data_IF_758838760178
#
_entry.id   IF_758838760178
#
_cell.length_a   1.000
_cell.length_b   1.000
_cell.length_c   1.000
_cell.angle_alpha   90.00
_cell.angle_beta   90.00
_cell.angle_gamma   90.00
#
_symmetry.space_group_name_H-M   'P 1'
#
loop_
_entity.id
_entity.type
_entity.pdbx_description
1 polymer ?
#
# COMPACT_ATOMS: atom_id res chain seq x y z
N UNK A 1 -1.18 -16.36 -19.07
CA UNK A 1 -1.57 -15.80 -18.28
C UNK A 1 -0.18 -14.66 -18.19
N UNK A 2 0.13 -13.12 -18.35
CA UNK A 2 0.85 -12.68 -18.76
C UNK A 2 2.10 -12.15 -17.10
N UNK A 3 3.70 -12.06 -17.76
CA UNK A 3 3.79 -12.36 -16.29
C UNK A 3 3.88 -11.16 -15.72
N UNK A 4 3.57 -10.07 -15.67
CA UNK A 4 3.27 -8.69 -15.45
C UNK A 4 2.25 -9.02 -14.52
N UNK A 5 1.07 -9.82 -14.66
CA UNK A 5 -0.15 -9.92 -14.09
C UNK A 5 0.06 -11.42 -12.58
N UNK A 6 0.95 -12.04 -13.25
CA UNK A 6 1.60 -13.09 -12.03
C UNK A 6 2.37 -12.40 -11.10
N UNK A 7 3.16 -11.46 -11.35
CA UNK A 7 3.93 -10.15 -10.45
C UNK A 7 3.08 -9.85 -9.45
N UNK A 8 2.05 -8.87 -10.28
CA UNK A 8 0.77 -8.53 -9.26
C UNK A 8 -0.26 -8.94 -8.59
N UNK A 9 -0.26 -10.55 -8.76
CA UNK A 9 -0.88 -11.88 -8.07
C UNK A 9 -0.05 -11.68 -6.79
N UNK A 10 1.41 -11.99 -6.78
CA UNK A 10 2.15 -12.48 -6.01
C UNK A 10 1.91 -11.08 -4.72
N UNK A 11 2.45 -10.11 -5.35
CA UNK A 11 2.14 -8.72 -4.65
C UNK A 11 0.89 -9.02 -3.85
N UNK A 12 0.03 -8.90 -4.27
CA UNK A 12 -1.59 -9.15 -3.88
C UNK A 12 -1.82 -9.87 -2.38
N UNK A 13 -1.37 -11.24 -2.85
CA UNK A 13 -1.00 -12.71 -1.90
C UNK A 13 -0.14 -12.47 -0.78
N UNK A 14 0.98 -12.21 -1.03
CA UNK A 14 2.16 -12.37 -0.41
C UNK A 14 2.00 -12.19 1.48
N UNK A 15 1.20 -11.25 1.15
CA UNK A 15 0.99 -9.92 2.88
C UNK A 15 -0.36 -11.25 3.36
N UNK A 16 -1.39 -11.56 2.65
CA UNK A 16 -2.07 -12.40 3.16
C UNK A 16 -1.74 -13.24 3.92
N UNK A 17 -0.42 -14.08 3.70
CA UNK A 17 0.00 -15.29 3.98
C UNK A 17 0.56 -14.97 6.12
N UNK A 18 0.72 -13.79 5.91
CA UNK A 18 0.79 -13.04 7.15
C UNK A 18 -0.03 -13.08 8.32
N UNK A 19 -1.27 -13.26 7.90
CA UNK A 19 -2.68 -12.90 8.47
C UNK A 19 -2.78 -13.77 9.74
N UNK A 20 -2.50 -14.87 9.44
CA UNK A 20 -2.67 -15.80 10.69
C UNK A 20 -1.78 -15.51 11.71
N UNK A 21 -0.58 -14.80 11.67
CA UNK A 21 0.67 -14.24 12.22
C UNK A 21 -0.07 -13.20 13.52
N UNK A 22 -1.05 -12.37 12.71
CA UNK A 22 -2.00 -10.85 13.22
C UNK A 22 -2.80 -11.03 14.75
N UNK A 23 -3.24 -12.37 14.99
CA UNK A 23 -4.03 -12.86 15.92
C UNK A 23 -5.49 -12.06 16.26
N UNK A 24 -6.37 -13.21 16.31
CA UNK A 24 -7.90 -12.62 16.11
C UNK A 24 -8.63 -11.36 16.95
N UNK A 25 -7.83 -11.05 18.09
CA UNK A 25 -7.98 -9.27 18.94
C UNK A 25 -7.51 -8.70 18.00
N UNK A 26 -6.35 -8.80 17.57
CA UNK A 26 -6.05 -6.99 16.45
C UNK A 26 -6.53 -7.36 15.41
N UNK A 27 -7.19 -8.72 14.44
CA UNK A 27 -7.76 -8.88 13.50
C UNK A 27 -9.17 -7.75 13.64
N UNK A 28 -9.59 -8.40 14.61
CA UNK A 28 -11.37 -7.72 14.64
C UNK A 28 -11.09 -6.44 15.05
N UNK A 29 -9.88 -5.70 15.71
CA UNK A 29 -10.26 -4.13 16.46
C UNK A 29 -9.72 -3.76 15.23
N UNK A 30 -8.73 -4.21 14.36
CA UNK A 30 -8.15 -3.40 12.92
C UNK A 30 -8.56 -3.08 11.93
N UNK A 31 -9.27 -4.37 11.79
CA UNK A 31 -10.07 -4.78 10.04
C UNK A 31 -10.65 -3.06 9.78
N UNK A 32 -11.78 -2.81 11.06
CA UNK A 32 -12.48 -1.52 9.96
C UNK A 32 -11.35 -0.44 10.06
N UNK A 33 -10.44 -0.01 10.84
CA UNK A 33 -9.81 0.65 10.77
C UNK A 33 -8.92 0.54 9.24
N UNK A 34 -8.13 -0.27 8.93
CA UNK A 34 -7.44 -1.10 7.48
C UNK A 34 -8.60 -0.62 6.24
N UNK A 35 -9.66 -1.00 6.43
CA UNK A 35 -10.34 -0.97 5.47
C UNK A 35 -11.11 0.62 5.02
N UNK A 36 -10.88 1.58 6.42
CA UNK A 36 -11.05 3.13 6.09
C UNK A 36 -9.94 3.12 5.52
N UNK A 37 -8.21 3.12 5.77
CA UNK A 37 -7.30 3.81 5.18
C UNK A 37 -7.38 3.08 3.58
N UNK A 38 -8.16 2.20 3.26
CA UNK A 38 -7.88 0.99 2.13
C UNK A 38 -8.29 1.94 1.23
N UNK A 39 -9.56 2.60 1.67
CA UNK A 39 -10.32 3.57 1.33
C UNK A 39 -9.88 5.32 0.78
N UNK A 40 -9.19 5.45 2.10
CA UNK A 40 -8.21 6.51 1.24
C UNK A 40 -7.00 6.54 0.27
N UNK A 41 -6.82 5.51 0.63
CA UNK A 41 -5.79 5.35 -0.58
C UNK A 41 -6.27 5.02 -2.03
N UNK A 42 -7.51 4.90 -2.01
CA UNK A 42 -8.29 4.16 -3.17
C UNK A 42 -8.44 5.69 -3.63
N UNK A 43 -9.69 6.86 -2.60
CA UNK A 43 -9.46 8.00 -3.08
C UNK A 43 -8.81 8.51 -3.88
N UNK A 44 -7.02 8.42 -3.18
CA UNK A 44 -6.18 9.19 -3.34
C UNK A 44 -5.71 8.48 -4.91
N UNK A 45 -5.57 6.85 -5.00
CA UNK A 45 -5.37 6.72 -6.24
C UNK A 45 -5.92 7.13 -7.49
N UNK A 46 -7.40 7.16 -6.92
CA UNK A 46 -8.81 7.76 -8.71
C UNK A 46 -7.90 9.17 -8.21
N UNK A 47 -7.30 9.96 -7.52
CA UNK A 47 -7.16 11.66 -7.42
C UNK A 47 -6.14 11.60 -8.26
N UNK A 48 -4.91 10.58 -8.23
CA UNK A 48 -3.34 11.00 -8.66
C UNK A 48 -3.58 10.32 -10.18
N UNK A 49 -4.70 9.32 -10.31
CA UNK A 49 -4.52 8.87 -11.93
C UNK A 49 -5.70 10.30 -12.52
N UNK A 50 -6.74 10.83 -12.23
CA UNK A 50 -7.08 12.12 -12.87
C UNK A 50 -6.09 13.07 -13.22
N UNK A 51 -5.32 13.09 -12.30
CA UNK A 51 -3.95 14.39 -12.12
C UNK A 51 -2.83 13.57 -13.18
N UNK A 52 -2.80 12.72 -13.11
CA UNK A 52 -1.59 12.33 -13.87
C UNK A 52 -0.54 12.19 -13.29
N UNK A 53 -0.42 11.69 -11.55
CA UNK A 53 0.44 11.96 -10.79
C UNK A 53 1.28 10.35 -10.61
N UNK A 54 0.49 9.54 -10.89
CA UNK A 54 0.93 8.02 -11.12
C UNK A 54 -0.30 7.12 -11.91
N UNK A 55 0.34 6.30 -12.80
CA UNK A 55 -0.99 5.38 -12.91
C UNK A 55 -0.19 3.77 -13.07
N UNK A 56 -1.24 2.93 -12.47
CA UNK A 56 -1.20 1.18 -12.59
C UNK A 56 -1.03 0.85 -13.90
N UNK A 57 -0.66 0.36 -14.80
CA UNK A 57 -1.22 -0.01 -16.46
C UNK A 57 -1.45 -1.55 -16.08
N UNK A 58 -0.74 -2.29 -15.15
CA UNK A 58 -0.79 -3.64 -15.26
C UNK A 58 -2.38 -3.89 -13.92
N UNK A 59 -3.50 -4.26 -14.87
CA UNK A 59 -4.76 -4.43 -14.83
C UNK A 59 -5.11 -5.89 -14.34
N UNK A 60 -5.53 -6.54 -13.33
CA UNK A 60 -5.37 -8.35 -12.51
C UNK A 60 -6.77 -8.28 -12.80
N UNK A 61 -7.92 -7.44 -12.50
CA UNK A 61 -9.62 -7.40 -13.10
C UNK A 61 -9.52 -6.47 -14.47
N UNK A 62 -10.69 -6.95 -15.10
CA UNK A 62 -10.85 -6.18 -16.58
C UNK A 62 -11.61 -5.09 -15.48
N UNK A 63 -12.01 -4.08 -16.15
CA UNK A 63 -12.18 -2.88 -15.73
C UNK A 63 -12.23 -2.48 -14.39
N UNK A 64 -11.20 -2.69 -13.51
CA UNK A 64 -10.72 -2.33 -12.04
C UNK A 64 -9.27 -1.54 -12.22
N UNK A 65 -8.83 -0.36 -11.71
CA UNK A 65 -7.84 0.14 -11.73
C UNK A 65 -6.76 -0.93 -11.01
N UNK A 66 -5.58 -0.37 -11.94
CA UNK A 66 -4.15 -1.39 -11.82
C UNK A 66 -3.75 -1.45 -9.86
N UNK A 67 -4.37 0.04 -9.51
CA UNK A 67 -3.74 -0.38 -8.20
C UNK A 67 -4.52 -0.99 -6.69
N UNK A 68 -5.62 -1.66 -6.87
CA UNK A 68 -6.74 -2.66 -6.29
C UNK A 68 -5.85 -3.37 -5.51
N UNK A 69 -4.94 -4.41 -6.05
CA UNK A 69 -4.44 -5.54 -5.77
C UNK A 69 -3.78 -5.13 -4.38
N UNK A 70 -2.83 -3.94 -4.96
CA UNK A 70 -2.03 -3.25 -3.60
C UNK A 70 -2.70 -2.75 -2.60
N UNK A 71 -3.99 -1.78 -2.64
CA UNK A 71 -4.72 -1.52 -2.02
C UNK A 71 -5.29 -3.20 -0.72
N UNK A 72 -5.63 -4.26 -1.55
CA UNK A 72 -6.22 -4.69 -1.13
C UNK A 72 -5.27 -6.09 -0.19
N UNK A 73 -4.27 -6.21 -1.20
CA UNK A 73 -2.79 -6.96 -0.23
C UNK A 73 -2.09 -6.36 0.61
N UNK A 74 -1.35 -6.19 -0.15
CA UNK A 74 -0.39 -4.99 1.54
C UNK A 74 -0.64 -3.84 2.17
N UNK A 75 -1.68 -2.70 1.50
CA UNK A 75 -2.40 -1.76 2.34
C UNK A 75 -3.17 -2.29 3.41
N UNK A 76 -3.99 -2.94 3.36
CA UNK A 76 -5.25 -3.28 3.82
C UNK A 76 -4.58 -4.07 4.75
N UNK A 77 -3.16 -5.45 4.74
CA UNK A 77 -2.41 -6.14 5.43
C UNK A 77 -1.59 -5.29 6.49
N UNK A 78 -0.72 -4.61 5.73
CA UNK A 78 0.41 -4.05 6.47
C UNK A 78 -0.13 -3.35 7.33
N UNK A 79 -1.88 -2.41 7.18
CA UNK A 79 -2.19 -1.29 8.16
C UNK A 79 -2.44 -2.33 9.40
N UNK A 80 -3.17 -3.35 9.50
CA UNK A 80 -3.23 -4.38 10.86
C UNK A 80 -1.78 -4.07 11.55
N UNK A 81 -1.17 -5.14 10.82
CA UNK A 81 0.22 -4.96 11.31
C UNK A 81 0.71 -3.94 11.70
N UNK A 82 0.95 -2.53 11.05
CA UNK A 82 1.44 -1.16 11.82
C UNK A 82 0.46 -0.71 12.94
N UNK A 83 -0.65 -0.90 12.87
CA UNK A 83 -1.87 -0.50 13.84
C UNK A 83 -1.61 -1.63 15.46
N UNK A 84 -1.32 -2.77 15.02
CA UNK A 84 -0.61 -3.61 16.24
C UNK A 84 0.00 -3.75 16.59
N UNK A 85 1.18 -3.03 16.08
CA UNK A 85 2.71 -3.08 16.67
C UNK A 85 2.42 -1.47 17.28
N UNK A 86 1.73 -0.08 16.86
CA UNK A 86 1.43 1.31 17.47
C UNK A 86 0.18 1.70 17.57
N UNK A 87 -0.58 1.23 18.04
CA UNK A 87 -1.92 1.33 18.97
C UNK A 87 -1.72 1.34 19.72
N UNK A 88 -2.28 2.34 20.85
CA UNK A 88 -2.14 2.66 21.85
C UNK A 88 -0.64 3.64 22.40
N UNK A 89 -0.05 3.38 21.44
CA UNK A 89 1.71 4.28 21.70
C UNK A 89 2.08 5.30 20.92
N UNK A 90 1.38 6.36 20.99
CA UNK A 90 1.04 8.07 19.89
C UNK A 90 2.80 7.55 19.70
N UNK A 91 3.25 7.85 20.55
CA UNK A 91 5.36 7.98 20.30
C UNK A 91 5.92 7.15 19.45
N UNK A 92 5.62 5.54 19.62
CA UNK A 92 6.30 4.57 18.84
C UNK A 92 5.68 4.54 17.22
N UNK A 93 4.21 5.26 17.07
CA UNK A 93 3.62 5.33 16.19
C UNK A 93 4.38 6.38 15.34
N UNK A 94 4.48 7.80 16.20
CA UNK A 94 5.39 8.83 15.40
C UNK A 94 6.91 8.35 14.73
N UNK A 95 7.55 7.97 15.58
CA UNK A 95 8.98 7.33 15.47
C UNK A 95 8.71 6.50 14.40
N UNK A 96 7.73 5.73 14.30
CA UNK A 96 8.06 4.52 12.72
C UNK A 96 8.04 5.67 11.47
N UNK A 97 6.69 5.89 11.72
CA UNK A 97 6.25 7.03 10.53
C UNK A 97 7.70 8.06 10.24
N UNK A 98 7.82 8.61 11.13
CA UNK A 98 8.90 9.56 10.60
C UNK A 98 10.21 9.16 10.07
N UNK A 99 10.66 7.88 10.52
CA UNK A 99 11.80 6.58 10.11
C UNK A 99 11.39 6.47 8.60
N UNK A 100 9.88 6.14 8.63
CA UNK A 100 9.49 5.26 7.15
C UNK A 100 9.25 6.91 6.43
N UNK A 101 9.23 7.83 6.73
CA UNK A 101 8.94 8.88 5.60
C UNK A 101 10.69 9.56 4.80
N UNK A 102 11.52 9.54 6.41
CA UNK A 102 12.94 9.68 5.95
C UNK A 102 13.49 8.52 5.10
N UNK A 103 13.46 7.39 5.35
CA UNK A 103 13.72 6.76 4.60
C UNK A 103 13.13 6.46 3.08
N UNK A 104 11.81 6.61 2.73
CA UNK A 104 10.90 7.14 1.42
C UNK A 104 12.04 7.97 0.67
N UNK A 105 12.28 9.72 1.81
CA UNK A 105 12.16 10.62 1.17
C UNK A 105 13.71 10.84 0.61
N UNK A 106 14.79 9.71 1.24
CA UNK A 106 16.09 9.60 0.94
C UNK A 106 16.61 8.37 -0.05
N UNK A 107 16.01 7.43 0.32
CA UNK A 107 16.80 6.24 -0.56
C UNK A 107 15.82 6.27 -1.86
N UNK A 108 14.54 6.30 -1.62
CA UNK A 108 13.60 5.96 -2.87
C UNK A 108 13.47 7.68 -3.96
N UNK A 109 13.65 8.83 -3.52
CA UNK A 109 13.49 9.62 -4.39
C UNK A 109 15.21 9.56 -5.01
N UNK A 110 15.96 8.90 -4.79
CA UNK A 110 17.71 8.85 -5.21
C UNK A 110 16.91 7.91 -6.02
N UNK A 111 16.18 6.72 -5.82
CA UNK A 111 16.18 5.63 -6.65
C UNK A 111 15.29 6.09 -7.75
N UNK A 112 14.15 6.43 -7.52
CA UNK A 112 13.39 7.21 -8.55
C UNK A 112 13.59 7.65 -9.65
N UNK A 113 15.03 7.65 -9.65
CA UNK A 113 15.81 9.10 -11.14
C UNK A 113 16.32 7.31 -11.44
N UNK A 114 16.42 6.14 -11.17
CA UNK A 114 16.90 5.01 -12.14
C UNK A 114 15.56 4.32 -12.21
N UNK A 115 14.45 4.31 -12.07
CA UNK A 115 13.43 3.06 -11.94
C UNK A 115 12.37 3.55 -12.96
N UNK A 116 12.92 4.24 -13.72
CA UNK A 116 11.74 5.10 -15.11
C UNK A 116 10.55 5.14 -14.74
N UNK A 117 10.11 5.44 -13.44
CA UNK A 117 8.70 6.37 -12.73
C UNK A 117 9.30 8.35 -13.65
N UNK A 118 8.95 8.09 -15.32
CA UNK A 118 8.63 9.61 -15.49
C UNK A 118 7.28 10.05 -14.58
N UNK A 119 7.93 11.18 -13.71
CA UNK A 119 6.93 12.13 -13.31
C UNK A 119 6.20 12.35 -14.60
N UNK A 120 4.76 12.57 -15.18
CA UNK A 120 4.63 12.97 -16.01
C UNK A 120 4.29 14.61 -15.35
N UNK A 121 5.62 15.66 -15.98
CA UNK A 121 5.36 17.25 -16.71
C UNK A 121 4.55 17.49 -16.69
N UNK A 122 3.41 17.77 -16.17
CA UNK A 122 2.49 18.77 -16.56
C UNK A 122 3.76 20.07 -16.78
#
# INVERSE_FOLDING_TARGET
MNNKRKYVLVIMLLPWLTVPFIGKKAMKRFSLTSIFIGLLFGLQAVYANKRGWWRVYTQLFPNVMGEVPFIIGPVFVGAIWVLKFTFGKFLRYTLINLVWILFISTYLLNGYKGWGLHRSYV
#
